data_IF_169428307046
#
_entry.id   IF_169428307046
#
_cell.length_a   1.000
_cell.length_b   1.000
_cell.length_c   1.000
_cell.angle_alpha   90.00
_cell.angle_beta   90.00
_cell.angle_gamma   90.00
#
_symmetry.space_group_name_H-M   'P 1'
#
loop_
_entity.id
_entity.type
_entity.pdbx_description
1 polymer ?
#
# COMPACT_ATOMS: atom_id res chain seq x y z
N UNK A 1 -36.67 32.67 41.53
CA UNK A 1 -36.05 32.23 40.42
C UNK A 1 -34.76 32.13 40.44
N UNK A 2 -33.12 32.97 41.12
CA UNK A 2 -32.66 32.93 41.06
C UNK A 2 -32.00 31.07 41.39
N UNK A 3 -32.38 30.65 42.68
CA UNK A 3 -31.98 29.52 43.03
C UNK A 3 -31.71 28.20 41.59
N UNK A 4 -33.14 28.40 40.76
CA UNK A 4 -33.43 27.57 39.82
C UNK A 4 -32.15 27.58 38.58
N UNK A 5 -31.41 29.07 38.14
CA UNK A 5 -30.30 29.22 37.53
C UNK A 5 -29.39 28.63 38.19
N UNK A 6 -28.50 28.59 39.71
CA UNK A 6 -27.44 27.92 40.21
C UNK A 6 -27.36 26.44 39.88
N UNK A 7 -28.68 26.14 40.47
CA UNK A 7 -28.78 24.70 39.96
C UNK A 7 -28.70 24.00 38.37
N UNK A 8 -28.68 24.65 37.38
CA UNK A 8 -28.60 24.28 35.89
C UNK A 8 -27.37 24.64 35.46
N UNK A 9 -26.36 25.43 36.17
CA UNK A 9 -24.62 25.83 36.19
C UNK A 9 -24.63 24.84 37.22
N UNK A 10 -24.62 24.70 38.13
CA UNK A 10 -23.97 23.48 39.28
C UNK A 10 -24.09 22.04 38.03
N UNK A 11 -25.49 21.49 37.26
CA UNK A 11 -25.50 20.45 36.92
C UNK A 11 -24.66 20.36 35.48
N UNK A 12 -24.80 21.65 34.45
CA UNK A 12 -23.70 21.89 33.18
C UNK A 12 -22.03 21.97 33.60
N UNK A 13 -21.48 22.53 35.00
CA UNK A 13 -20.53 22.42 35.26
C UNK A 13 -19.73 21.34 36.11
N UNK A 14 -20.89 20.36 36.11
CA UNK A 14 -20.61 18.66 36.15
C UNK A 14 -20.15 18.15 35.13
N UNK A 15 -21.25 17.83 34.17
CA UNK A 15 -21.45 17.30 33.26
C UNK A 15 -20.07 17.66 32.06
N UNK A 16 -19.63 18.92 32.02
CA UNK A 16 -18.28 18.94 31.55
C UNK A 16 -16.64 18.76 32.06
N UNK A 17 -17.02 18.64 33.54
CA UNK A 17 -16.22 17.58 33.78
C UNK A 17 -16.01 16.32 33.59
N UNK A 18 -16.88 15.56 33.59
CA UNK A 18 -16.96 14.31 33.35
C UNK A 18 -16.89 13.82 31.93
N UNK A 19 -17.12 15.01 31.04
CA UNK A 19 -16.85 14.83 29.81
C UNK A 19 -15.04 15.15 29.21
N UNK A 20 -14.85 15.92 29.84
CA UNK A 20 -13.48 16.09 29.73
C UNK A 20 -12.15 15.15 30.68
N UNK A 21 -12.24 14.44 31.66
CA UNK A 21 -11.84 13.54 32.48
C UNK A 21 -11.68 12.49 31.22
N UNK A 22 -12.98 12.16 30.57
CA UNK A 22 -13.32 11.06 29.84
C UNK A 22 -12.51 11.22 28.48
N UNK A 23 -12.46 12.39 27.92
CA UNK A 23 -11.14 12.72 26.61
C UNK A 23 -9.95 12.06 27.26
N UNK A 24 -9.36 13.01 28.25
CA UNK A 24 -7.82 12.69 28.75
C UNK A 24 -7.68 10.92 29.04
N UNK A 25 -8.51 10.42 29.54
CA UNK A 25 -8.27 9.08 29.51
C UNK A 25 -8.38 8.31 28.38
N UNK A 26 -9.30 8.88 27.36
CA UNK A 26 -9.04 8.27 25.65
C UNK A 26 -7.86 8.37 25.60
N UNK A 27 -7.54 9.75 25.23
CA UNK A 27 -5.99 10.06 24.66
C UNK A 27 -4.86 9.37 25.46
N UNK A 28 -4.87 9.27 26.94
CA UNK A 28 -3.97 8.16 27.81
C UNK A 28 -4.10 6.87 27.22
N UNK A 29 -5.20 6.08 27.28
CA UNK A 29 -5.40 4.48 26.61
C UNK A 29 -4.60 4.33 25.26
N UNK A 30 -5.05 5.45 24.63
CA UNK A 30 -4.81 5.43 23.49
C UNK A 30 -3.17 5.43 23.09
N UNK A 31 -1.98 6.36 23.76
CA UNK A 31 -1.05 6.51 23.91
C UNK A 31 -0.22 5.63 24.44
N UNK A 32 -1.01 4.94 25.39
CA UNK A 32 -0.39 3.69 26.24
C UNK A 32 -0.53 2.19 24.72
N UNK A 33 -1.51 2.07 24.20
CA UNK A 33 -1.82 0.98 23.38
C UNK A 33 -0.54 1.65 22.17
N UNK A 34 -0.18 2.51 21.39
CA UNK A 34 0.65 3.02 20.62
C UNK A 34 1.86 2.59 21.20
N UNK A 35 2.22 3.34 22.43
CA UNK A 35 3.61 2.58 22.49
C UNK A 35 3.71 1.44 22.77
N UNK A 36 2.59 0.50 23.24
CA UNK A 36 2.87 -0.98 22.90
C UNK A 36 2.93 -1.38 21.77
N UNK A 37 2.80 -1.18 20.77
CA UNK A 37 2.08 -1.18 19.64
C UNK A 37 3.52 -1.10 18.95
N UNK A 38 4.09 -0.13 19.20
CA UNK A 38 5.50 0.42 18.58
C UNK A 38 6.65 -0.26 19.20
N UNK A 39 6.72 -0.82 20.44
CA UNK A 39 7.45 -2.40 21.21
C UNK A 39 7.35 -3.47 20.79
N UNK A 40 5.89 -3.63 20.49
CA UNK A 40 6.05 -5.15 19.78
C UNK A 40 6.71 -5.05 18.26
N UNK A 41 6.57 -3.88 17.97
CA UNK A 41 7.24 -3.72 16.29
C UNK A 41 8.60 -3.71 16.21
N UNK A 42 9.25 -3.16 17.35
CA UNK A 42 10.64 -2.41 17.32
C UNK A 42 10.90 -3.98 18.29
N UNK A 43 10.37 -4.77 19.09
CA UNK A 43 10.55 -6.10 19.72
C UNK A 43 10.97 -7.31 18.78
N UNK A 44 9.52 -7.48 17.62
CA UNK A 44 9.36 -8.41 16.78
C UNK A 44 10.05 -8.71 16.14
N UNK A 45 11.16 -7.68 15.77
CA UNK A 45 12.09 -7.63 14.35
C UNK A 45 13.04 -8.60 14.94
N UNK A 46 13.67 -8.21 16.36
CA UNK A 46 14.61 -8.81 16.94
C UNK A 46 14.83 -10.07 17.48
N UNK A 47 14.23 -11.17 17.35
CA UNK A 47 13.30 -12.67 18.09
C UNK A 47 12.99 -13.27 17.39
N UNK A 48 12.70 -13.98 16.23
CA UNK A 48 12.80 -15.21 15.74
C UNK A 48 13.59 -15.77 15.16
N UNK A 49 14.46 -16.52 15.91
CA UNK A 49 15.58 -17.24 15.84
C UNK A 49 14.77 -18.83 16.26
N UNK A 50 14.37 -19.60 15.52
CA UNK A 50 13.08 -20.88 15.65
C UNK A 50 14.39 -22.19 15.83
N UNK A 51 14.84 -22.55 16.72
CA UNK A 51 16.00 -23.60 16.79
C UNK A 51 14.89 -24.84 16.78
N UNK A 52 14.39 -24.90 14.98
CA UNK A 52 14.10 -26.17 14.90
C UNK A 52 15.53 -26.84 14.49
N UNK A 53 15.90 -27.95 15.90
CA UNK A 53 16.80 -29.11 15.74
C UNK A 53 16.21 -30.46 14.81
N UNK A 54 15.87 -29.96 13.27
CA UNK A 54 16.09 -30.84 12.34
C UNK A 54 16.98 -30.93 11.75
N UNK A 55 16.71 -31.99 10.67
CA UNK A 55 18.12 -32.65 9.35
C UNK A 55 18.13 -30.85 9.01
N UNK A 56 19.93 -31.32 8.77
CA UNK A 56 20.57 -29.83 8.11
C UNK A 56 19.84 -29.67 7.00
N UNK A 57 19.48 -28.41 6.43
CA UNK A 57 18.56 -27.99 5.50
C UNK A 57 19.54 -28.06 4.05
N UNK A 58 19.39 -28.81 3.01
CA UNK A 58 19.78 -29.14 2.24
C UNK A 58 19.52 -27.43 1.49
N UNK A 59 21.04 -26.77 1.50
CA UNK A 59 21.20 -25.74 0.76
C UNK A 59 22.36 -25.94 -0.69
N UNK A 60 21.84 -25.45 -1.58
CA UNK A 60 22.43 -26.00 -2.60
C UNK A 60 23.23 -24.41 -3.09
N UNK A 61 24.25 -24.06 -3.71
CA UNK A 61 24.54 -22.94 -4.51
C UNK A 61 25.04 -22.84 -6.01
N UNK A 62 24.03 -22.06 -6.60
CA UNK A 62 24.05 -22.36 -7.85
C UNK A 62 24.79 -21.00 -8.88
N UNK A 63 25.89 -21.44 -8.98
CA UNK A 63 26.45 -20.22 -9.87
C UNK A 63 25.52 -19.99 -11.39
N UNK A 64 25.75 -18.50 -12.02
CA UNK A 64 25.13 -18.19 -13.24
C UNK A 64 25.64 -18.69 -14.00
N UNK A 65 26.05 -19.04 -15.51
CA UNK A 65 26.35 -19.60 -16.76
C UNK A 65 26.50 -18.59 -17.68
N UNK A 66 25.05 -17.31 -17.34
CA UNK A 66 24.43 -16.82 -18.45
C UNK A 66 24.04 -16.82 -19.54
N UNK A 67 23.66 -18.36 -19.62
CA UNK A 67 22.84 -19.21 -20.84
C UNK A 67 21.28 -19.43 -20.09
N UNK A 68 20.62 -18.91 -20.58
CA UNK A 68 18.80 -19.09 -20.27
C UNK A 68 18.82 -20.67 -20.26
N UNK A 69 18.84 -21.51 -20.78
CA UNK A 69 18.73 -22.44 -21.17
C UNK A 69 19.17 -23.64 -19.92
N UNK A 70 20.61 -23.20 -19.51
CA UNK A 70 21.10 -23.65 -18.07
C UNK A 70 20.79 -22.92 -17.22
N UNK A 71 20.83 -21.64 -16.83
CA UNK A 71 20.43 -20.64 -15.88
C UNK A 71 18.98 -21.28 -15.08
N UNK A 72 18.09 -21.20 -16.24
CA UNK A 72 16.71 -21.19 -16.07
C UNK A 72 16.03 -22.56 -15.31
N UNK A 73 17.08 -23.88 -16.13
CA UNK A 73 16.77 -25.43 -15.35
C UNK A 73 17.78 -25.94 -14.26
N UNK A 74 18.65 -25.10 -14.05
CA UNK A 74 19.46 -24.93 -12.57
C UNK A 74 18.35 -24.46 -11.84
N UNK A 75 18.21 -23.33 -11.87
CA UNK A 75 17.17 -22.71 -10.95
C UNK A 75 15.86 -23.58 -10.60
N UNK A 76 15.33 -23.44 -11.59
CA UNK A 76 14.17 -24.43 -11.88
C UNK A 76 14.26 -25.87 -10.68
N UNK A 77 15.19 -26.32 -10.90
CA UNK A 77 15.57 -27.76 -9.92
C UNK A 77 15.83 -27.30 -8.64
N UNK A 78 16.87 -26.77 -8.53
CA UNK A 78 17.13 -26.21 -7.57
C UNK A 78 16.35 -25.87 -6.38
N UNK A 79 15.46 -24.99 -7.04
CA UNK A 79 13.98 -24.51 -5.94
C UNK A 79 13.21 -25.74 -5.64
N UNK A 80 12.94 -27.24 -7.00
CA UNK A 80 12.30 -28.31 -6.88
C UNK A 80 13.13 -28.99 -5.90
N UNK A 81 14.25 -29.35 -5.58
CA UNK A 81 15.14 -30.32 -5.09
C UNK A 81 15.13 -29.74 -3.58
N UNK A 82 15.43 -28.42 -3.71
CA UNK A 82 16.30 -28.07 -2.32
C UNK A 82 15.06 -27.00 -0.92
N UNK A 83 15.58 -26.71 0.15
CA UNK A 83 14.77 -25.75 0.78
C UNK A 83 15.71 -24.50 0.83
N UNK A 84 16.69 -24.49 0.57
CA UNK A 84 17.82 -23.29 0.52
C UNK A 84 18.32 -23.13 -0.58
N UNK A 85 18.68 -22.22 -1.37
CA UNK A 85 18.43 -21.93 -2.75
C UNK A 85 19.77 -20.62 -2.65
N UNK A 86 21.01 -20.92 -2.97
CA UNK A 86 21.48 -19.32 -2.83
C UNK A 86 22.08 -19.42 -4.59
N UNK A 87 21.91 -18.23 -4.85
CA UNK A 87 21.75 -17.62 -6.69
C UNK A 87 23.62 -17.21 -6.35
N UNK A 88 24.08 -16.76 -7.35
CA UNK A 88 25.68 -16.43 -7.61
C UNK A 88 25.62 -15.99 -9.07
N UNK A 89 25.83 -14.39 -8.59
CA UNK A 89 26.55 -13.98 -10.21
C UNK A 89 25.53 -13.36 -11.04
N UNK A 90 24.88 -13.37 -11.93
CA UNK A 90 24.35 -12.81 -13.48
C UNK A 90 23.70 -13.39 -13.98
N UNK A 91 22.30 -13.89 -13.92
CA UNK A 91 21.92 -15.25 -14.49
C UNK A 91 20.85 -14.84 -15.77
N UNK A 92 21.02 -15.45 -16.41
CA UNK A 92 20.21 -14.97 -17.91
C UNK A 92 19.07 -15.85 -17.69
N UNK A 93 17.34 -15.05 -17.89
CA UNK A 93 16.10 -15.43 -18.00
C UNK A 93 16.07 -15.39 -19.02
N UNK A 94 16.32 -14.70 -20.15
CA UNK A 94 15.87 -14.15 -21.44
C UNK A 94 15.80 -15.38 -22.39
N UNK A 95 14.66 -16.29 -22.32
CA UNK A 95 13.63 -17.32 -22.78
C UNK A 95 12.83 -17.09 -22.93
N UNK A 96 12.20 -17.82 -23.79
CA UNK A 96 10.52 -18.47 -24.03
C UNK A 96 10.10 -19.11 -22.44
N UNK A 97 9.07 -18.36 -21.92
CA UNK A 97 8.51 -18.97 -20.82
C UNK A 97 8.04 -20.60 -21.03
N UNK A 98 7.55 -21.22 -19.50
CA UNK A 98 7.08 -22.62 -20.01
C UNK A 98 6.75 -23.03 -18.77
N UNK A 99 6.60 -21.83 -17.79
CA UNK A 99 5.71 -22.45 -16.67
C UNK A 99 4.37 -21.69 -16.62
N UNK A 100 3.64 -23.06 -16.61
CA UNK A 100 1.81 -22.33 -16.62
C UNK A 100 1.59 -21.68 -15.47
N UNK A 101 1.21 -20.59 -15.23
CA UNK A 101 0.00 -20.01 -14.06
C UNK A 101 -0.87 -20.13 -13.95
N UNK A 102 -1.79 -20.17 -12.66
CA UNK A 102 -2.97 -20.76 -12.48
C UNK A 102 -4.20 -19.78 -12.78
N UNK A 103 -3.87 -18.70 -13.60
CA UNK A 103 -4.28 -17.75 -14.17
C UNK A 103 -4.14 -17.32 -15.69
N UNK A 104 -4.08 -18.47 -16.51
CA UNK A 104 -3.11 -18.34 -17.82
C UNK A 104 -4.08 -17.68 -19.22
N UNK A 105 -5.20 -17.63 -18.58
CA UNK A 105 -6.35 -16.75 -19.37
C UNK A 105 -5.62 -15.24 -19.27
N UNK A 106 -4.83 -15.02 -18.31
CA UNK A 106 -4.39 -13.11 -18.05
C UNK A 106 -3.44 -13.31 -17.54
N UNK A 107 -2.42 -14.09 -17.24
CA UNK A 107 -0.65 -13.64 -17.44
C UNK A 107 -0.29 -14.86 -18.53
N UNK A 108 0.77 -14.93 -19.12
CA UNK A 108 1.33 -15.61 -19.71
C UNK A 108 1.97 -16.68 -18.71
N UNK A 109 2.51 -17.33 -19.30
CA UNK A 109 3.45 -18.61 -19.14
C UNK A 109 5.00 -17.67 -18.10
N UNK A 110 5.31 -18.06 -16.76
CA UNK A 110 6.15 -18.22 -15.91
C UNK A 110 7.97 -18.67 -16.69
N UNK A 111 8.88 -17.99 -15.99
CA UNK A 111 10.16 -18.73 -16.57
C UNK A 111 10.41 -19.76 -14.81
N UNK A 112 10.16 -19.63 -13.59
CA UNK A 112 10.56 -20.21 -12.48
C UNK A 112 9.17 -20.45 -11.61
N UNK A 113 9.15 -21.75 -11.21
CA UNK A 113 7.96 -21.88 -10.44
C UNK A 113 8.29 -22.42 -9.13
N UNK A 114 7.72 -21.77 -8.35
CA UNK A 114 7.81 -21.65 -6.12
C UNK A 114 6.66 -22.55 -6.03
N UNK A 115 6.85 -23.79 -5.78
CA UNK A 115 5.31 -24.45 -5.13
C UNK A 115 5.67 -25.59 -3.87
N UNK A 116 6.55 -25.24 -3.00
CA UNK A 116 7.22 -25.57 -1.65
C UNK A 116 7.53 -24.64 -1.02
N UNK A 117 7.97 -24.72 0.00
CA UNK A 117 8.08 -24.23 1.18
C UNK A 117 9.96 -23.87 0.64
N UNK A 118 10.63 -22.43 0.28
CA UNK A 118 11.94 -22.82 -0.31
C UNK A 118 12.01 -20.74 0.55
N UNK A 119 13.66 -21.07 0.70
CA UNK A 119 14.72 -20.09 0.80
C UNK A 119 15.52 -19.48 -0.47
N UNK A 120 14.70 -18.54 -1.34
CA UNK A 120 16.00 -18.00 -2.22
C UNK A 120 16.39 -16.90 -2.12
N UNK A 121 17.84 -16.83 -1.95
CA UNK A 121 18.61 -15.73 -1.59
C UNK A 121 20.18 -15.15 -3.12
N UNK A 122 20.24 -14.43 -3.03
CA UNK A 122 21.26 -13.55 -3.98
C UNK A 122 22.78 -13.57 -2.73
N UNK A 123 23.62 -13.47 -3.54
CA UNK A 123 24.75 -12.98 -2.37
C UNK A 123 24.59 -11.42 -2.48
N UNK A 124 24.59 -11.06 -1.30
CA UNK A 124 24.40 -9.64 -0.93
C UNK A 124 25.75 -8.62 -1.35
N UNK A 125 26.17 -7.85 -1.73
CA UNK A 125 26.85 -6.70 -1.38
C UNK A 125 26.56 -5.33 -2.39
N UNK A 126 27.71 -4.72 -2.75
CA UNK A 126 27.04 -3.16 -3.26
C UNK A 126 26.38 -3.80 -4.42
N UNK A 127 26.34 -2.24 -5.59
CA UNK A 127 25.43 -2.15 -6.74
C UNK A 127 26.48 -3.33 -7.73
N UNK A 128 27.48 -3.57 -8.05
CA UNK A 128 28.64 -4.00 -8.95
C UNK A 128 28.45 -5.56 -8.24
N UNK A 129 27.94 -5.82 -7.09
CA UNK A 129 28.46 -7.53 -6.68
C UNK A 129 26.93 -8.29 -6.43
N UNK A 130 25.60 -7.43 -6.30
CA UNK A 130 24.80 -8.17 -5.70
C UNK A 130 24.23 -9.32 -7.62
N UNK A 131 23.97 -10.30 -6.65
CA UNK A 131 23.30 -11.49 -7.53
C UNK A 131 21.99 -10.54 -8.51
N UNK A 132 22.10 -11.04 -9.95
CA UNK A 132 21.61 -10.36 -10.62
C UNK A 132 20.56 -11.62 -11.68
N UNK A 133 19.62 -11.14 -11.90
CA UNK A 133 18.59 -11.65 -12.71
C UNK A 133 18.27 -10.74 -13.76
N UNK A 134 18.68 -11.20 -15.61
CA UNK A 134 18.68 -10.13 -16.77
C UNK A 134 17.31 -11.10 -17.32
N UNK A 135 15.99 -10.40 -17.89
CA UNK A 135 15.10 -10.87 -18.35
C UNK A 135 13.87 -11.69 -17.67
N UNK A 136 13.58 -12.30 -18.33
CA UNK A 136 12.55 -13.38 -18.16
C UNK A 136 10.98 -12.35 -18.34
N UNK A 137 9.99 -13.36 -18.48
CA UNK A 137 8.63 -12.72 -18.70
C UNK A 137 7.99 -12.73 -16.90
N UNK A 138 8.46 -13.52 -15.96
CA UNK A 138 7.79 -13.61 -14.86
C UNK A 138 9.07 -14.39 -14.53
N UNK A 139 10.51 -13.90 -13.66
CA UNK A 139 11.06 -14.44 -13.17
C UNK A 139 10.95 -15.57 -11.80
N UNK A 140 10.14 -14.71 -10.90
CA UNK A 140 9.27 -15.91 -9.93
C UNK A 140 8.11 -16.07 -10.23
N UNK A 141 7.25 -17.19 -10.56
CA UNK A 141 6.02 -17.39 -10.05
C UNK A 141 5.85 -18.18 -9.07
N UNK A 142 4.96 -17.59 -7.66
CA UNK A 142 4.59 -18.69 -6.87
C UNK A 142 3.24 -19.02 -6.31
N UNK A 143 2.80 -20.32 -6.87
CA UNK A 143 1.95 -21.04 -6.11
C UNK A 143 2.16 -22.04 -5.72
N UNK A 144 2.43 -21.81 -3.87
CA UNK A 144 3.02 -22.84 -2.98
C UNK A 144 1.93 -22.91 -1.76
N UNK A 145 1.07 -23.08 -1.86
CA UNK A 145 -0.19 -23.41 -1.49
C UNK A 145 -0.26 -24.03 0.61
N UNK A 146 -0.26 -23.00 1.24
CA UNK A 146 0.11 -23.53 2.52
C UNK A 146 1.77 -23.47 2.91
N UNK A 147 2.46 -23.31 2.52
CA UNK A 147 4.03 -23.15 2.57
C UNK A 147 4.49 -21.89 2.49
N UNK A 148 5.53 -21.55 3.31
CA UNK A 148 6.40 -20.10 3.52
C UNK A 148 7.40 -20.26 2.41
N UNK A 149 7.53 -18.74 1.96
CA UNK A 149 9.11 -18.46 0.68
C UNK A 149 9.34 -17.08 1.00
N UNK A 150 10.80 -17.33 0.76
CA UNK A 150 11.46 -16.15 0.85
C UNK A 150 12.23 -16.07 -0.16
N UNK A 151 12.16 -14.82 -1.10
CA UNK A 151 13.02 -14.18 -1.56
C UNK A 151 14.06 -12.99 -1.54
N UNK A 152 14.72 -12.86 -1.18
CA UNK A 152 16.23 -11.83 -0.79
C UNK A 152 17.07 -11.73 -1.58
N UNK A 153 17.86 -10.32 -1.59
CA UNK A 153 19.10 -10.30 -1.77
C UNK A 153 18.91 -10.30 -3.40
N UNK A 154 18.43 -10.12 -4.08
CA UNK A 154 18.41 -10.36 -5.73
C UNK A 154 17.89 -9.11 -6.57
N UNK A 155 18.81 -9.24 -7.38
CA UNK A 155 18.52 -7.35 -8.49
C UNK A 155 17.38 -8.50 -9.94
N UNK A 156 16.63 -7.80 -10.04
CA UNK A 156 15.53 -8.42 -11.27
C UNK A 156 15.70 -7.25 -11.94
N UNK A 157 16.29 -7.38 -13.41
CA UNK A 157 16.53 -6.20 -14.27
C UNK A 157 16.08 -6.47 -15.53
N UNK A 158 15.07 -5.58 -16.10
CA UNK A 158 14.09 -5.51 -17.25
C UNK A 158 13.67 -6.89 -17.36
N UNK A 159 12.87 -7.38 -16.68
CA UNK A 159 11.77 -8.24 -16.49
C UNK A 159 10.30 -8.24 -17.20
N UNK A 160 10.04 -8.67 -18.31
CA UNK A 160 9.15 -8.68 -19.33
C UNK A 160 7.85 -8.92 -19.13
N UNK A 161 7.19 -8.16 -17.53
CA UNK A 161 5.69 -8.34 -17.07
C UNK A 161 5.93 -7.81 -16.14
N UNK A 162 6.12 -8.88 -14.77
CA UNK A 162 6.27 -8.88 -13.48
C UNK A 162 7.53 -9.34 -12.65
N UNK A 163 7.95 -8.42 -11.77
CA UNK A 163 9.58 -9.53 -11.55
C UNK A 163 9.15 -10.38 -10.64
N UNK A 164 8.32 -10.20 -9.80
CA UNK A 164 7.71 -11.81 -8.83
C UNK A 164 6.29 -11.62 -8.74
N UNK A 165 5.16 -12.76 -9.10
CA UNK A 165 4.30 -12.77 -9.42
C UNK A 165 3.97 -14.00 -7.89
N UNK A 166 2.66 -13.67 -7.40
CA UNK A 166 2.11 -14.75 -6.10
C UNK A 166 1.16 -14.89 -6.32
N UNK A 167 0.78 -16.57 -6.64
CA UNK A 167 -0.67 -16.24 -6.58
C UNK A 167 -1.26 -17.31 -5.07
N UNK A 168 -0.44 -17.95 -4.19
CA UNK A 168 -0.79 -18.84 -3.38
C UNK A 168 0.71 -18.95 -2.59
N UNK A 169 0.46 -18.42 -1.24
CA UNK A 169 1.07 -18.81 0.01
C UNK A 169 0.99 -18.66 1.42
N UNK A 170 1.27 -19.60 2.37
CA UNK A 170 0.96 -19.10 3.56
C UNK A 170 1.76 -18.55 4.83
N UNK A 171 2.57 -17.57 3.81
CA UNK A 171 3.95 -16.78 4.83
C UNK A 171 4.76 -16.55 3.32
N UNK A 172 4.83 -15.10 3.41
CA UNK A 172 5.86 -15.07 2.74
C UNK A 172 7.38 -13.39 2.85
N UNK A 173 8.05 -13.66 2.54
CA UNK A 173 9.20 -12.26 2.35
C UNK A 173 9.24 -12.11 1.05
N UNK A 174 10.07 -10.76 0.99
CA UNK A 174 10.41 -10.52 0.07
C UNK A 174 11.36 -9.25 0.46
N UNK A 175 12.35 -9.37 0.06
CA UNK A 175 13.31 -8.36 0.68
C UNK A 175 14.78 -8.11 0.60
N UNK A 176 15.29 -6.47 0.71
CA UNK A 176 16.09 -6.52 0.07
C UNK A 176 16.88 -6.84 -1.13
N UNK A 177 15.42 -6.80 -1.98
CA UNK A 177 15.93 -6.76 -3.71
C UNK A 177 15.60 -5.48 -4.45
N UNK A 178 16.22 -5.88 -5.47
CA UNK A 178 16.77 -4.32 -6.38
C UNK A 178 15.48 -4.87 -7.76
N UNK A 179 14.40 -4.18 -8.10
CA UNK A 179 13.87 -3.77 -9.09
C UNK A 179 14.23 -2.79 -10.11
N UNK A 180 14.98 -3.01 -11.20
CA UNK A 180 15.07 -2.03 -12.14
C UNK A 180 14.23 -2.08 -13.61
N UNK A 181 14.23 -1.15 -14.28
CA UNK A 181 13.76 -1.06 -15.60
C UNK A 181 12.43 -1.80 -15.91
N UNK A 182 11.39 -2.49 -15.51
CA UNK A 182 10.78 -3.38 -15.77
C UNK A 182 9.71 -2.84 -16.71
N UNK A 183 10.11 -4.11 -17.81
CA UNK A 183 9.48 -3.80 -19.70
C UNK A 183 7.90 -4.16 -19.87
N UNK A 184 7.18 -3.42 -19.48
CA UNK A 184 5.44 -3.95 -19.52
C UNK A 184 5.17 -4.40 -21.21
N UNK A 185 4.29 -5.25 -20.20
CA UNK A 185 3.40 -6.26 -21.69
C UNK A 185 2.16 -6.10 -21.82
N UNK A 186 2.03 -6.28 -22.80
CA UNK A 186 0.38 -5.81 -23.21
C UNK A 186 -0.56 -7.69 -22.67
N UNK A 187 -1.10 -7.14 -20.99
CA UNK A 187 -1.93 -7.96 -20.80
C UNK A 187 -3.53 -6.91 -20.48
N UNK A 188 -4.90 -8.08 -21.59
CA UNK A 188 -5.88 -7.86 -21.65
C UNK A 188 -6.34 -6.20 -21.97
N UNK A 189 -5.20 -5.48 -22.69
CA UNK A 189 -5.36 -4.11 -23.12
C UNK A 189 -4.25 -3.01 -23.32
N UNK A 190 -3.79 -2.79 -21.96
CA UNK A 190 -2.57 -1.88 -21.62
C UNK A 190 -1.52 -2.84 -21.55
N UNK A 191 -0.18 -1.80 -22.46
CA UNK A 191 1.13 -2.52 -21.29
C UNK A 191 1.02 -2.24 -20.27
N UNK A 192 1.10 -3.49 -19.52
CA UNK A 192 1.32 -3.36 -17.91
C UNK A 192 2.53 -4.17 -17.27
N UNK A 193 2.99 -3.73 -15.84
CA UNK A 193 4.08 -4.48 -15.18
C UNK A 193 4.32 -4.20 -13.99
N UNK A 194 4.44 -4.80 -12.63
CA UNK A 194 4.53 -4.91 -12.00
C UNK A 194 5.71 -4.78 -11.22
N UNK A 195 6.53 -4.40 -10.09
CA UNK A 195 8.11 -5.06 -9.83
C UNK A 195 7.34 -6.69 -8.74
N UNK A 196 6.50 -5.99 -7.74
CA UNK A 196 5.67 -7.17 -6.76
C UNK A 196 4.57 -7.31 -7.39
N UNK A 197 4.04 -8.90 -7.80
CA UNK A 197 2.41 -8.64 -7.89
C UNK A 197 2.06 -9.66 -6.81
N UNK A 198 1.08 -9.74 -5.59
CA UNK A 198 0.40 -10.66 -5.62
C UNK A 198 -1.31 -10.39 -5.56
N UNK A 199 -1.93 -11.59 -6.46
CA UNK A 199 -2.97 -11.28 -7.34
C UNK A 199 -3.56 -12.74 -7.48
N UNK A 200 -4.85 -12.99 -7.05
CA UNK A 200 -5.62 -14.02 -6.75
C UNK A 200 -6.45 -13.90 -7.98
N UNK A 201 -6.94 -12.94 -9.05
CA UNK A 201 -8.37 -12.57 -9.20
C UNK A 201 -7.29 -12.29 -11.01
N UNK A 202 -6.71 -11.91 -11.16
CA UNK A 202 -6.05 -11.69 -12.90
C UNK A 202 -6.11 -10.03 -12.42
N UNK A 203 -7.60 -9.90 -12.77
CA UNK A 203 -8.06 -8.35 -13.07
C UNK A 203 -8.34 -7.52 -11.61
N UNK A 204 -8.65 -6.53 -11.85
CA UNK A 204 -9.23 -5.53 -10.82
C UNK A 204 -10.46 -6.37 -9.87
N UNK A 205 -10.38 -6.50 -8.52
CA UNK A 205 -11.23 -7.17 -8.01
C UNK A 205 -12.46 -6.61 -7.54
N UNK A 206 -13.65 -7.67 -7.88
CA UNK A 206 -14.63 -7.05 -7.71
C UNK A 206 -16.01 -7.55 -7.16
N UNK A 207 -17.20 -7.12 -6.80
CA UNK A 207 -18.43 -7.91 -5.63
C UNK A 207 -18.83 -9.82 -6.89
N UNK A 208 -18.26 -9.56 -8.15
CA UNK A 208 -19.02 -11.01 -8.94
C UNK A 208 -17.47 -11.24 -9.54
N UNK A 209 -16.24 -11.11 -8.40
CA UNK A 209 -15.24 -11.65 -9.29
C UNK A 209 -13.89 -11.48 -8.43
N UNK A 210 -13.60 -11.81 -7.04
CA UNK A 210 -13.36 -11.54 -5.60
C UNK A 210 -11.72 -12.39 -5.99
N UNK A 211 -11.46 -13.60 -6.81
CA UNK A 211 -10.66 -14.16 -7.45
C UNK A 211 -10.40 -15.29 -5.92
N UNK A 212 -9.53 -16.00 -5.69
CA UNK A 212 -9.06 -16.93 -4.65
C UNK A 212 -8.39 -16.37 -3.79
N UNK A 213 -8.92 -15.13 -2.70
CA UNK A 213 -8.51 -14.69 -1.43
C UNK A 213 -8.11 -15.93 -0.27
N UNK A 214 -8.51 -16.86 -0.32
CA UNK A 214 -8.29 -18.27 0.69
C UNK A 214 -7.05 -18.76 0.47
N UNK A 215 -6.15 -18.38 -1.00
CA UNK A 215 -4.94 -18.36 -1.38
C UNK A 215 -3.72 -17.96 -0.76
N UNK A 216 -3.99 -17.01 -0.28
CA UNK A 216 -3.10 -15.86 0.24
C UNK A 216 -3.23 -15.57 1.78
N UNK A 217 -2.33 -16.35 2.96
CA UNK A 217 -3.04 -16.31 3.91
C UNK A 217 -1.19 -16.13 5.00
N UNK A 218 -1.53 -16.07 6.44
CA UNK A 218 -0.73 -15.67 7.45
C UNK A 218 0.20 -14.16 7.21
N UNK A 219 1.71 -14.20 7.70
CA UNK A 219 2.54 -13.13 7.92
C UNK A 219 2.81 -12.44 6.32
N UNK A 220 3.16 -11.82 5.62
CA UNK A 220 3.64 -11.64 4.39
C UNK A 220 4.46 -10.00 4.40
N UNK A 221 5.65 -10.47 4.29
CA UNK A 221 7.10 -9.08 4.72
C UNK A 221 7.27 -8.58 3.48
N UNK A 222 7.40 -7.28 2.86
CA UNK A 222 7.61 -7.06 1.76
C UNK A 222 8.30 -6.21 1.92
N UNK A 223 9.73 -5.84 2.39
CA UNK A 223 10.57 -4.91 2.86
C UNK A 223 11.71 -4.57 2.54
N UNK A 224 12.73 -2.93 2.76
CA UNK A 224 13.39 -3.14 2.46
C UNK A 224 13.94 -3.37 1.08
N UNK A 225 13.41 -3.37 0.23
CA UNK A 225 13.52 -3.41 -1.40
C UNK A 225 13.46 -2.04 -2.07
N UNK A 226 14.15 -2.02 -2.87
CA UNK A 226 14.67 -1.00 -4.15
C UNK A 226 13.76 -0.92 -5.20
N UNK A 227 13.30 -0.47 -5.82
CA UNK A 227 12.08 -0.47 -6.74
C UNK A 227 11.87 0.84 -7.63
N UNK A 228 12.93 0.35 -9.25
CA UNK A 228 12.88 1.82 -9.76
C UNK A 228 12.23 1.26 -11.08
N UNK A 229 11.26 1.95 -11.56
CA UNK A 229 10.92 1.69 -13.06
C UNK A 229 10.81 2.51 -14.42
N UNK A 230 12.11 2.37 -14.31
CA UNK A 230 12.73 3.59 -15.43
C UNK A 230 12.40 2.99 -16.78
N UNK A 231 12.19 4.15 -17.53
CA UNK A 231 12.12 3.94 -19.18
C UNK A 231 10.33 4.07 -19.28
N UNK A 232 9.98 3.58 -18.35
CA UNK A 232 8.10 3.89 -18.77
C UNK A 232 7.55 4.87 -19.52
N UNK A 233 6.58 5.15 -20.46
CA UNK A 233 5.83 5.96 -20.69
C UNK A 233 4.60 6.12 -20.64
N UNK A 234 4.08 7.60 -20.94
CA UNK A 234 2.58 7.73 -20.85
C UNK A 234 1.34 6.63 -21.18
N UNK A 235 2.04 6.01 -21.85
CA UNK A 235 1.41 4.98 -22.32
C UNK A 235 1.67 3.43 -22.04
N UNK A 236 2.14 3.23 -20.82
CA UNK A 236 2.32 2.03 -20.23
C UNK A 236 2.07 2.36 -18.71
N UNK A 237 1.92 1.10 -18.13
CA UNK A 237 1.49 1.68 -16.33
C UNK A 237 2.47 0.20 -15.86
N UNK A 238 3.45 0.92 -15.22
CA UNK A 238 4.30 0.83 -14.02
C UNK A 238 3.97 0.57 -12.51
N UNK A 239 3.90 -0.38 -12.56
CA UNK A 239 3.39 -0.41 -10.41
C UNK A 239 4.44 -0.65 -9.63
N UNK A 240 4.57 -0.52 -8.73
CA UNK A 240 5.08 -1.21 -7.08
C UNK A 240 5.36 -1.86 -6.79
N UNK A 241 4.57 -2.16 -5.83
CA UNK A 241 3.53 -3.20 -5.08
C UNK A 241 2.09 -3.44 -5.20
N UNK A 242 1.85 -4.49 -5.74
CA UNK A 242 0.02 -4.94 -6.05
C UNK A 242 0.15 -5.89 -5.38
N UNK A 243 -1.33 -5.61 -4.74
CA UNK A 243 -1.70 -6.60 -3.49
C UNK A 243 -3.64 -6.81 -4.10
N UNK A 244 -3.98 -7.87 -4.53
CA UNK A 244 -5.39 -8.01 -5.01
C UNK A 244 -5.89 -8.99 -4.28
N UNK A 245 -7.27 -9.42 -4.26
CA UNK A 245 -7.75 -10.33 -3.56
C UNK A 245 -6.99 -11.35 -2.82
N UNK A 246 -6.46 -10.85 -1.82
CA UNK A 246 -5.73 -11.46 -0.29
C UNK A 246 -6.24 -11.62 1.16
N UNK A 247 -5.94 -13.15 1.48
CA UNK A 247 -6.76 -13.51 2.74
C UNK A 247 -8.13 -13.13 2.42
N UNK A 248 -8.70 -14.09 3.26
CA UNK A 248 -10.09 -14.18 4.01
C UNK A 248 -10.66 -14.95 4.94
N UNK A 249 -11.50 -13.27 5.66
CA UNK A 249 -11.50 -13.20 6.87
C UNK A 249 -12.81 -14.53 7.08
N UNK A 250 -12.97 -15.12 8.29
CA UNK A 250 -11.54 -14.99 9.42
C UNK A 250 -10.57 -16.23 9.61
N UNK A 251 -10.83 -17.06 8.35
CA UNK A 251 -10.24 -18.48 8.47
C UNK A 251 -9.19 -18.71 7.85
N UNK A 252 -8.44 -17.47 6.73
CA UNK A 252 -7.57 -17.71 6.04
C UNK A 252 -6.71 -16.08 6.14
N UNK A 253 -6.90 -15.45 7.34
CA UNK A 253 -6.48 -13.80 7.20
C UNK A 253 -4.53 -13.91 6.97
N UNK A 254 -4.44 -12.42 6.07
CA UNK A 254 -3.36 -12.12 6.03
C UNK A 254 -2.65 -10.95 6.95
N UNK A 255 -1.48 -10.70 7.47
CA UNK A 255 -0.80 -10.06 7.99
C UNK A 255 0.31 -9.54 7.41
N UNK A 256 -0.05 -7.79 6.46
CA UNK A 256 0.69 -7.77 5.55
C UNK A 256 1.39 -6.72 6.45
N UNK A 257 3.17 -6.55 5.85
CA UNK A 257 3.63 -5.45 6.09
C UNK A 257 4.58 -4.93 4.91
N UNK A 258 4.36 -3.75 4.08
CA UNK A 258 4.88 -3.00 2.71
C UNK A 258 6.24 -2.34 3.89
N UNK A 259 6.79 -2.32 3.97
CA UNK A 259 8.07 -0.98 4.88
C UNK A 259 9.42 -0.89 4.50
N UNK A 260 9.49 -0.03 4.99
CA UNK A 260 11.19 0.66 3.97
C UNK A 260 11.58 0.59 3.25
N UNK A 261 10.73 0.30 1.86
CA UNK A 261 10.84 0.52 0.50
C UNK A 261 11.14 1.44 0.10
N UNK A 262 12.14 1.60 -1.01
CA UNK A 262 12.28 2.81 -1.59
C UNK A 262 11.62 2.31 -3.72
N UNK A 263 10.61 3.21 -3.73
CA UNK A 263 9.84 3.19 -4.86
C UNK A 263 10.03 4.18 -5.65
N UNK A 264 10.94 4.30 -6.94
CA UNK A 264 11.05 5.75 -7.91
C UNK A 264 10.38 4.96 -9.61
N UNK A 265 9.94 6.09 -10.11
CA UNK A 265 9.20 6.52 -11.37
C UNK A 265 8.60 5.59 -11.88
N UNK A 266 7.40 5.31 -11.12
CA UNK A 266 6.38 4.75 -11.22
C UNK A 266 4.65 5.71 -12.23
N UNK A 267 4.58 4.94 -13.09
CA UNK A 267 3.78 5.49 -13.83
C UNK A 267 1.92 5.40 -13.12
N UNK A 268 1.57 4.25 -12.36
CA UNK A 268 0.75 3.95 -11.67
C UNK A 268 1.01 3.69 -10.15
N UNK A 269 -0.08 3.06 -9.21
CA UNK A 269 0.88 3.41 -7.94
C UNK A 269 1.98 2.73 -7.31
N UNK A 270 2.67 3.11 -6.84
CA UNK A 270 3.80 2.68 -6.29
C UNK A 270 3.23 1.85 -4.93
N UNK A 271 1.94 1.42 -4.54
CA UNK A 271 1.79 0.73 -3.59
C UNK A 271 -0.22 0.77 -3.58
N UNK A 272 -0.51 -0.44 -4.17
CA UNK A 272 -2.05 -0.72 -4.88
C UNK A 272 -2.56 -1.89 -3.90
N UNK A 273 -3.39 -1.90 -3.05
CA UNK A 273 -3.58 -3.10 -1.95
C UNK A 273 -5.57 -2.30 -2.48
N UNK A 274 -6.22 -3.65 -3.03
CA UNK A 274 -7.87 -4.06 -3.47
C UNK A 274 -8.23 -5.49 -2.82
N UNK A 275 -9.13 -5.08 -2.17
CA UNK A 275 -9.82 -6.44 -1.45
C UNK A 275 -8.94 -7.53 -0.17
N UNK A 276 -8.97 -7.03 0.54
CA UNK A 276 -7.76 -7.73 1.66
C UNK A 276 -8.82 -8.13 2.89
N UNK A 277 -8.67 -9.47 2.92
CA UNK A 277 -9.60 -10.26 4.28
C UNK A 277 -8.33 -10.18 5.31
N UNK A 278 -7.89 -9.50 6.02
CA UNK A 278 -7.01 -9.26 7.31
C UNK A 278 -6.41 -7.57 7.19
N UNK A 279 -5.34 -7.42 8.01
CA UNK A 279 -4.74 -6.41 7.94
C UNK A 279 -3.03 -5.59 7.20
N UNK A 280 -3.08 -5.02 7.15
CA UNK A 280 -2.07 -4.24 6.40
C UNK A 280 -1.15 -2.46 6.63
N UNK A 281 -0.03 -2.81 7.15
CA UNK A 281 0.59 -2.03 7.88
C UNK A 281 1.63 -1.38 6.26
N UNK A 282 1.39 0.03 6.33
CA UNK A 282 2.17 0.21 5.27
C UNK A 282 3.27 1.81 5.45
N UNK A 283 4.19 1.47 6.00
CA UNK A 283 5.15 1.92 6.95
C UNK A 283 6.60 2.48 6.24
N UNK A 284 7.02 4.09 6.65
CA UNK A 284 8.46 4.24 6.34
C UNK A 284 8.82 3.72 5.08
N UNK A 285 8.09 3.91 3.95
CA UNK A 285 8.31 3.88 2.61
C UNK A 285 8.87 4.91 2.53
N UNK A 286 9.78 5.25 1.11
CA UNK A 286 10.07 6.51 0.06
C UNK A 286 9.74 6.33 -1.02
N UNK A 287 8.67 7.29 -1.77
CA UNK A 287 8.19 7.02 -2.73
C UNK A 287 8.59 8.24 -3.54
N UNK A 288 8.88 8.09 -4.92
CA UNK A 288 8.94 9.40 -5.61
C UNK A 288 8.51 8.54 -7.21
N UNK A 289 7.36 9.69 -7.39
CA UNK A 289 6.42 9.19 -8.39
C UNK A 289 6.88 9.33 -9.70
N UNK A 290 7.60 10.39 -9.56
CA UNK A 290 8.37 10.84 -10.98
C UNK A 290 7.44 11.94 -11.83
N UNK A 291 8.05 12.48 -12.85
CA UNK A 291 7.39 13.26 -13.42
C UNK A 291 6.29 12.65 -15.13
N UNK A 292 5.84 11.04 -14.60
CA UNK A 292 5.53 10.82 -15.83
C UNK A 292 4.13 9.67 -15.27
N UNK A 293 3.04 10.20 -15.30
CA UNK A 293 1.60 9.36 -15.19
C UNK A 293 1.40 8.60 -16.34
N UNK A 294 0.35 7.79 -15.72
CA UNK A 294 -0.14 6.90 -17.17
C UNK A 294 -1.50 7.81 -17.62
N UNK A 295 -1.71 7.57 -18.48
CA UNK A 295 -2.34 8.09 -19.81
C UNK A 295 -3.53 7.81 -19.35
N UNK A 296 -4.13 5.62 -19.30
CA UNK A 296 -4.47 4.53 -19.37
C UNK A 296 -5.60 4.87 -18.02
N UNK A 297 -5.11 4.94 -17.00
CA UNK A 297 -6.18 4.76 -15.66
C UNK A 297 -5.65 6.56 -15.20
N UNK A 298 -7.42 6.84 -14.80
CA UNK A 298 -7.62 7.83 -14.68
C UNK A 298 -7.37 7.70 -12.73
N UNK A 299 -7.23 8.79 -11.98
CA UNK A 299 -7.07 8.77 -10.80
C UNK A 299 -5.34 8.24 -10.05
N UNK A 300 -4.60 8.45 -10.57
CA UNK A 300 -3.14 8.03 -9.99
C UNK A 300 -2.97 7.89 -8.36
N UNK A 301 -2.77 7.10 -7.37
CA UNK A 301 -2.13 7.77 -6.52
C UNK A 301 -0.92 6.92 -6.05
N UNK A 302 -0.48 7.54 -5.15
CA UNK A 302 1.37 6.69 -5.20
C UNK A 302 1.22 5.95 -3.70
N UNK A 303 0.46 6.30 -2.99
CA UNK A 303 -0.36 4.74 -2.28
C UNK A 303 -2.08 4.93 -2.53
N UNK A 304 -2.28 3.59 -2.82
CA UNK A 304 -3.82 3.51 -3.14
C UNK A 304 -4.57 2.07 -2.38
N UNK A 305 -5.01 2.60 -1.35
CA UNK A 305 -5.89 1.99 -1.03
C UNK A 305 -7.66 1.52 -0.97
N UNK A 306 -7.70 0.18 -1.51
CA UNK A 306 -9.18 0.14 -2.28
C UNK A 306 -10.26 -1.25 -1.27
N UNK A 307 -11.40 -1.32 -1.25
CA UNK A 307 -12.38 -2.07 -0.36
C UNK A 307 -12.07 -2.17 0.84
N UNK A 308 -11.97 -4.04 0.90
CA UNK A 308 -12.21 -4.05 2.21
C UNK A 308 -10.76 -4.32 2.67
N UNK A 309 -10.91 -4.20 4.14
CA UNK A 309 -9.48 -4.43 5.03
C UNK A 309 -9.52 -3.56 6.11
N UNK A 310 -8.05 -4.08 7.05
CA UNK A 310 -7.78 -3.29 8.41
C UNK A 310 -6.45 -2.45 7.48
N UNK A 311 -6.41 -0.93 7.80
CA UNK A 311 -5.18 -0.29 6.99
C UNK A 311 -4.51 0.63 8.57
N UNK A 312 -3.00 0.26 8.43
CA UNK A 312 -2.16 1.27 8.83
C UNK A 312 -1.28 2.07 7.73
N UNK A 313 -1.51 3.24 7.58
CA UNK A 313 -0.47 3.66 6.92
C UNK A 313 0.36 5.17 7.22
N UNK A 314 1.74 4.29 7.69
CA UNK A 314 2.58 5.67 8.49
C UNK A 314 3.95 5.83 8.01
N UNK A 315 4.10 7.11 8.30
CA UNK A 315 5.62 7.24 8.62
C UNK A 315 6.07 7.37 7.03
N UNK A 316 5.66 7.24 5.80
CA UNK A 316 5.73 7.41 4.73
C UNK A 316 6.38 8.81 4.66
N UNK A 317 7.56 8.31 3.16
CA UNK A 317 7.61 9.45 2.77
C UNK A 317 7.29 9.82 1.43
N UNK A 318 6.31 10.69 0.83
CA UNK A 318 5.77 10.73 -0.75
C UNK A 318 6.38 12.26 -1.06
N UNK A 319 6.55 11.82 -2.62
CA UNK A 319 6.74 13.14 -3.28
C UNK A 319 6.16 12.71 -4.63
N UNK A 320 5.28 13.10 -4.98
CA UNK A 320 4.37 13.04 -6.05
C UNK A 320 4.30 14.16 -7.61
N UNK A 321 4.96 13.80 -8.05
CA UNK A 321 5.47 14.75 -9.28
C UNK A 321 4.48 14.03 -10.41
N UNK A 322 3.56 13.46 -10.20
CA UNK A 322 2.75 13.51 -11.83
C UNK A 322 2.28 15.01 -12.19
N UNK A 323 2.25 14.48 -13.58
CA UNK A 323 1.39 15.44 -14.46
C UNK A 323 -0.04 14.96 -14.55
N UNK A 324 -0.68 14.69 -13.69
CA UNK A 324 -2.16 14.38 -13.60
C UNK A 324 -2.76 15.40 -13.08
N UNK A 325 -4.04 15.57 -13.63
CA UNK A 325 -5.27 16.43 -13.20
C UNK A 325 -5.62 16.09 -12.09
N UNK A 326 -5.89 14.50 -11.44
CA UNK A 326 -7.11 13.97 -10.10
C UNK A 326 -5.19 13.53 -9.54
N UNK A 327 -4.40 13.71 -9.80
CA UNK A 327 -3.12 13.29 -8.86
C UNK A 327 -3.04 12.97 -7.46
N UNK A 328 -2.86 12.01 -6.70
CA UNK A 328 -2.95 12.10 -5.35
C UNK A 328 -1.94 11.63 -4.78
N UNK A 329 -1.67 11.89 -3.06
CA UNK A 329 0.33 10.63 -2.69
C UNK A 329 -1.12 10.05 -1.85
N UNK A 330 -1.98 10.47 -1.15
CA UNK A 330 -2.82 8.66 -0.57
C UNK A 330 -3.62 9.20 -0.78
N UNK A 331 -4.75 7.73 -1.34
CA UNK A 331 -6.05 7.30 -2.07
C UNK A 331 -6.58 6.35 -0.92
N UNK A 332 -8.03 6.54 -0.08
CA UNK A 332 -8.06 5.42 0.44
C UNK A 332 -9.97 5.63 0.52
N UNK A 333 -10.11 4.79 -0.36
CA UNK A 333 -11.37 4.06 -0.63
C UNK A 333 -12.38 2.99 -1.29
N UNK A 334 -13.64 3.27 -0.98
CA UNK A 334 -14.73 1.96 -1.53
C UNK A 334 -15.23 2.52 -3.05
N UNK A 335 -15.34 1.73 -3.80
CA UNK A 335 -16.11 1.65 -5.12
C UNK A 335 -17.48 0.63 -5.16
N UNK A 336 -17.73 -0.07 -3.79
CA UNK A 336 -18.90 -1.00 -3.54
C UNK A 336 -19.27 -0.46 -2.14
N UNK A 337 -20.77 -0.44 -2.35
CA UNK A 337 -21.85 -0.61 -0.85
C UNK A 337 -21.53 -2.06 -0.13
N UNK A 338 -20.93 -2.95 -0.85
CA UNK A 338 -20.88 -4.24 -0.02
C UNK A 338 -19.42 -4.72 0.52
N UNK A 339 -18.26 -3.42 0.17
CA UNK A 339 -16.93 -4.02 0.03
C UNK A 339 -16.38 -2.63 0.89
N UNK A 340 -17.14 -2.23 2.50
CA UNK A 340 -17.02 -0.79 2.41
C UNK A 340 -15.46 -0.96 3.65
N UNK A 341 -15.11 0.72 3.20
CA UNK A 341 -13.62 0.54 3.45
C UNK A 341 -13.60 0.95 4.71
N UNK A 342 -12.99 0.55 6.14
CA UNK A 342 -14.05 1.52 7.34
C UNK A 342 -13.03 1.09 8.13
N UNK A 343 -12.11 1.77 9.57
CA UNK A 343 -11.05 2.26 10.40
C UNK A 343 -9.82 2.18 9.98
N UNK A 344 -9.21 2.93 8.60
CA UNK A 344 -8.45 3.01 8.10
C UNK A 344 -7.63 3.95 9.00
N UNK A 345 -6.04 4.10 9.43
CA UNK A 345 -5.72 5.15 9.51
C UNK A 345 -4.32 5.80 8.89
N UNK A 346 -4.47 7.03 8.73
CA UNK A 346 -3.04 7.47 7.80
C UNK A 346 -2.78 8.96 9.14
N UNK A 347 -1.50 8.34 9.14
CA UNK A 347 -0.93 9.21 10.18
C UNK A 347 0.99 9.42 10.10
N UNK A 348 1.56 10.73 11.00
CA UNK A 348 2.85 10.78 10.77
C UNK A 348 3.54 10.60 8.95
N UNK A 349 2.65 10.73 8.13
CA UNK A 349 3.38 10.54 7.03
C UNK A 349 3.94 11.53 6.44
N UNK A 350 4.51 12.33 5.47
CA UNK A 350 4.89 13.39 4.98
C UNK A 350 5.02 13.23 3.35
N UNK A 351 3.35 14.28 2.71
CA UNK A 351 3.16 14.06 1.74
C UNK A 351 3.91 15.69 0.96
N UNK A 352 4.47 15.57 -0.31
CA UNK A 352 4.50 16.52 -0.92
C UNK A 352 4.12 16.32 -2.29
N UNK A 353 3.44 17.27 -2.87
CA UNK A 353 2.87 17.26 -4.58
C UNK A 353 3.95 18.32 -4.99
N UNK A 354 4.08 17.51 -5.79
CA UNK A 354 5.33 18.47 -6.35
C UNK A 354 5.02 18.18 -8.42
N UNK A 355 3.61 18.74 -8.93
CA UNK A 355 3.45 18.36 -10.26
C UNK A 355 3.97 19.59 -11.08
N UNK A 356 4.42 19.39 -12.29
CA UNK A 356 4.99 20.28 -13.09
C UNK A 356 4.21 21.63 -13.38
N UNK A 357 4.63 22.77 -13.34
CA UNK A 357 4.21 23.76 -13.62
C UNK A 357 3.30 24.19 -14.64
N UNK A 358 1.96 24.49 -14.29
CA UNK A 358 0.84 24.84 -15.12
C UNK A 358 -0.09 23.57 -15.32
N UNK A 359 0.36 22.57 -14.45
CA UNK A 359 -0.79 21.22 -14.14
C UNK A 359 -2.18 22.15 -13.86
N UNK A 360 -3.42 21.61 -14.64
CA UNK A 360 -4.54 21.86 -13.68
C UNK A 360 -5.23 20.58 -13.11
N UNK A 361 -5.66 21.13 -11.63
CA UNK A 361 -6.27 19.92 -10.68
C UNK A 361 -7.66 19.77 -10.99
N UNK A 362 -8.36 18.31 -10.64
CA UNK A 362 -9.72 17.76 -11.02
C UNK A 362 -10.04 16.89 -9.47
N UNK A 363 -11.58 16.48 -10.13
CA UNK A 363 -12.19 15.87 -8.66
C UNK A 363 -11.83 14.59 -8.38
N UNK A 364 -10.93 14.51 -7.80
CA UNK A 364 -10.19 14.15 -6.54
C UNK A 364 -8.93 14.43 -5.94
N UNK A 365 -7.74 15.39 -6.66
CA UNK A 365 -6.78 15.61 -6.76
C UNK A 365 -6.65 16.10 -5.11
N UNK A 366 -5.54 15.47 -4.51
CA UNK A 366 -4.95 15.82 -3.44
C UNK A 366 -3.85 15.21 -2.46
N UNK A 367 -3.08 15.99 -1.73
CA UNK A 367 -2.55 15.37 -0.37
C UNK A 367 -2.36 13.83 -0.12
N UNK A 368 -3.78 14.24 0.61
CA UNK A 368 -4.39 13.01 0.95
C UNK A 368 -6.03 12.83 0.86
N UNK A 369 -6.84 12.25 0.13
CA UNK A 369 -8.18 11.85 -0.18
C UNK A 369 -8.92 10.39 0.32
N UNK A 370 -9.76 10.71 1.17
CA UNK A 370 -10.93 9.81 1.55
C UNK A 370 -12.35 9.97 0.87
N UNK A 371 -12.89 8.92 0.09
CA UNK A 371 -13.52 8.81 -0.90
C UNK A 371 -14.56 7.52 -1.08
N UNK A 372 -15.82 7.52 -1.06
CA UNK A 372 -16.29 6.77 -1.79
C UNK A 372 -17.16 6.21 -0.52
N UNK A 373 -17.66 4.71 -0.17
CA UNK A 373 -18.30 3.57 0.49
C UNK A 373 -17.00 3.72 1.34
N UNK A 374 -16.78 4.66 2.45
CA UNK A 374 -15.46 4.87 3.47
C UNK A 374 -16.32 5.17 4.84
N UNK A 375 -15.85 4.53 5.99
CA UNK A 375 -16.79 5.05 7.24
C UNK A 375 -15.30 4.95 8.26
N UNK A 376 -15.59 6.21 9.58
CA UNK A 376 -14.78 5.72 10.77
C UNK A 376 -13.56 5.88 10.54
N UNK A 377 -12.15 6.30 9.66
CA UNK A 377 -10.94 6.31 9.52
C UNK A 377 -10.65 7.59 9.98
N UNK A 378 -9.00 7.57 10.06
CA UNK A 378 -8.29 8.73 10.89
C UNK A 378 -7.43 9.02 10.25
N UNK A 379 -7.36 10.35 10.04
CA UNK A 379 -6.31 11.26 9.05
C UNK A 379 -5.71 11.97 9.86
N UNK A 380 -4.65 11.68 10.73
CA UNK A 380 -3.58 12.56 11.96
C UNK A 380 -2.20 12.83 11.48
N UNK A 381 -1.94 14.28 12.25
CA UNK A 381 -0.62 14.17 12.49
C UNK A 381 0.34 14.47 11.09
N UNK A 382 -0.36 13.86 9.98
CA UNK A 382 0.55 14.49 8.81
C UNK A 382 1.19 15.82 8.74
N UNK A 383 1.93 15.60 7.37
CA UNK A 383 2.82 16.81 7.04
C UNK A 383 2.46 16.58 5.46
N UNK A 384 1.74 17.75 5.22
CA UNK A 384 1.63 18.02 3.74
C UNK A 384 1.70 19.15 3.10
N UNK A 385 2.62 19.25 1.93
CA UNK A 385 3.06 20.56 1.09
C UNK A 385 3.11 20.44 -0.22
N UNK A 386 3.47 21.59 -1.28
CA UNK A 386 3.50 21.63 -2.29
C UNK A 386 2.15 22.57 -3.01
N UNK A 387 2.02 21.26 -4.44
CA UNK A 387 0.39 21.86 -5.39
C UNK A 387 -0.35 20.98 -5.39
N UNK A 388 -2.02 21.23 -4.88
CA UNK A 388 -2.97 20.72 -5.46
C UNK A 388 -4.20 20.98 -5.39
N UNK A 389 -5.42 20.18 -5.94
CA UNK A 389 -6.84 20.95 -5.51
C UNK A 389 -6.93 21.37 -3.98
N UNK A 390 -6.36 20.18 -3.07
CA UNK A 390 -6.56 20.10 -1.82
C UNK A 390 -5.30 19.52 -0.94
N UNK A 391 -5.01 20.07 0.28
CA UNK A 391 -4.05 18.94 1.12
C UNK A 391 -4.76 18.03 1.72
N UNK A 392 -5.79 17.91 2.26
CA UNK A 392 -6.81 16.85 2.58
C UNK A 392 -7.96 16.85 1.41
N UNK A 393 -8.62 16.13 1.11
CA UNK A 393 -10.04 15.84 0.64
C UNK A 393 -10.78 14.95 1.47
N UNK A 394 -11.90 14.75 1.59
CA UNK A 394 -13.38 14.20 1.35
C UNK A 394 -13.82 14.31 0.49
N UNK A 395 -14.26 13.12 -0.33
CA UNK A 395 -15.20 13.18 -1.72
C UNK A 395 -15.84 12.16 -2.08
N UNK A 396 -17.18 12.58 -2.63
CA UNK A 396 -18.33 11.18 -3.02
C UNK A 396 -17.62 10.62 -4.12
N UNK A 397 -17.68 9.50 -3.92
CA UNK A 397 -16.95 8.90 -5.08
C UNK A 397 -17.93 8.76 -6.76
N UNK A 398 -17.57 9.28 -7.75
CA UNK A 398 -18.56 9.26 -8.31
C UNK A 398 -18.31 8.35 -9.93
N UNK A 399 -19.45 6.68 -9.67
CA UNK A 399 -19.25 6.54 -10.58
C UNK A 399 -20.58 5.65 -11.20
N UNK A 400 -21.19 6.55 -11.81
CA UNK A 400 -22.15 6.67 -13.02
C UNK A 400 -22.24 5.30 -13.62
N UNK A 401 -23.34 4.35 -13.82
CA UNK A 401 -24.29 4.60 -13.23
C UNK A 401 -24.77 3.57 -11.72
N UNK A 402 -23.82 3.41 -11.39
CA UNK A 402 -23.56 2.98 -9.64
C UNK A 402 -24.02 3.47 -8.72
N UNK A 403 -24.64 3.31 -7.87
CA UNK A 403 -24.60 4.52 -6.53
C UNK A 403 -23.61 4.71 -6.07
N UNK A 404 -23.59 6.44 -5.70
CA UNK A 404 -22.61 7.22 -5.37
C UNK A 404 -22.50 6.83 -3.94
N UNK A 405 -21.16 6.90 -3.85
CA UNK A 405 -20.54 6.70 -2.21
C UNK A 405 -20.17 7.75 -1.74
N UNK A 406 -20.62 7.83 -1.01
CA UNK A 406 -20.00 8.82 0.78
C UNK A 406 -19.77 8.56 1.35
N UNK A 407 -18.36 9.26 1.93
CA UNK A 407 -17.70 8.66 3.44
C UNK A 407 -18.39 9.41 4.61
N UNK A 408 -18.34 9.01 5.23
CA UNK A 408 -18.92 9.10 6.60
C UNK A 408 -18.17 8.60 8.23
N UNK A 409 -18.73 9.55 9.40
CA UNK A 409 -17.42 8.95 10.51
C UNK A 409 -15.97 9.78 10.84
N UNK A 410 -15.68 10.48 10.00
CA UNK A 410 -13.86 10.80 9.24
C UNK A 410 -13.71 11.80 10.62
N UNK A 411 -12.11 11.45 10.69
CA UNK A 411 -11.43 12.29 11.91
C UNK A 411 -10.54 12.89 10.92
N UNK A 412 -10.43 13.80 10.84
CA UNK A 412 -8.60 14.92 10.40
C UNK A 412 -8.44 15.51 11.70
N UNK A 413 -6.97 14.85 12.80
CA UNK A 413 -6.69 15.84 13.59
C UNK A 413 -5.12 15.91 13.56
N UNK A 414 -4.94 17.11 13.67
CA UNK A 414 -3.64 17.99 14.04
C UNK A 414 -2.70 17.76 13.01
N UNK A 415 -3.24 17.61 11.42
CA UNK A 415 -2.28 17.48 10.24
C UNK A 415 -1.70 19.10 10.37
N UNK A 416 -0.77 19.23 9.86
CA UNK A 416 0.22 20.62 9.05
C UNK A 416 0.38 20.83 7.76
N UNK A 417 -0.58 21.57 7.28
CA UNK A 417 -0.11 21.98 5.93
C UNK A 417 0.73 23.33 5.60
N UNK A 418 2.14 22.98 5.16
CA UNK A 418 2.81 24.03 5.05
C UNK A 418 2.93 24.34 3.90
N UNK A 419 3.59 25.57 3.18
CA UNK A 419 3.80 25.81 2.16
C UNK A 419 2.78 25.30 1.06
N UNK A 420 1.44 25.21 1.40
CA UNK A 420 0.34 24.28 0.43
C UNK A 420 0.21 25.75 -0.42
N UNK A 421 -0.05 25.29 -2.09
CA UNK A 421 -1.14 26.11 -2.79
C UNK A 421 -2.08 25.11 -3.11
N UNK A 422 -3.36 25.44 -2.49
CA UNK A 422 -4.94 24.87 -2.68
C UNK A 422 -5.36 24.94 -1.90
N UNK A 423 -6.50 24.07 -1.58
CA UNK A 423 -7.27 23.93 0.11
C UNK A 423 -6.83 23.39 0.95
N UNK A 424 -6.68 23.89 2.20
CA UNK A 424 -6.22 22.75 2.91
C UNK A 424 -6.53 21.91 3.51
N UNK A 425 -8.53 22.08 3.59
CA UNK A 425 -9.37 20.93 3.62
C UNK A 425 -10.28 20.93 2.70
N UNK A 426 -10.82 20.21 2.28
CA UNK A 426 -11.72 19.97 0.84
C UNK A 426 -12.94 19.61 1.80
N UNK A 427 -13.78 18.98 1.74
CA UNK A 427 -15.33 18.70 2.16
C UNK A 427 -16.07 18.75 1.19
N UNK A 428 -16.79 17.68 0.18
CA UNK A 428 -17.71 17.37 -0.76
C UNK A 428 -18.69 17.48 -0.27
N UNK A 429 -19.65 17.76 -1.35
CA UNK A 429 -21.11 18.05 -0.88
C UNK A 429 -21.62 16.83 -0.02
N UNK A 430 -22.56 16.41 0.62
CA UNK A 430 -23.20 15.99 1.16
C UNK A 430 -22.69 14.58 2.05
N UNK A 431 -21.17 15.00 2.20
CA UNK A 431 -20.61 14.23 3.07
C UNK A 431 -20.93 15.02 4.89
N UNK A 432 -21.24 13.86 5.53
CA UNK A 432 -21.37 14.64 6.87
C UNK A 432 -20.72 13.76 8.01
N UNK A 433 -21.32 14.48 9.16
CA UNK A 433 -20.05 13.72 10.66
C UNK A 433 -18.95 13.66 10.35
N UNK A 434 -18.01 14.42 9.67
CA UNK A 434 -16.81 14.27 9.81
C UNK A 434 -16.11 15.40 10.94
N UNK A 435 -15.23 14.98 11.51
CA UNK A 435 -14.74 15.74 13.00
C UNK A 435 -13.28 16.39 12.16
N UNK A 436 -13.13 17.72 12.22
CA UNK A 436 -11.98 18.43 12.02
C UNK A 436 -11.38 19.07 13.06
N UNK A 437 -10.47 18.78 13.32
CA UNK A 437 -9.76 18.93 14.48
C UNK A 437 -8.33 19.61 14.69
N UNK A 438 -8.21 20.68 15.08
CA UNK A 438 -6.61 21.36 15.31
C UNK A 438 -5.87 21.64 13.79
N UNK A 439 -5.95 21.17 12.76
CA UNK A 439 -5.80 21.97 11.37
C UNK A 439 -5.17 23.19 11.52
N UNK A 440 -4.03 23.11 10.74
CA UNK A 440 -2.91 24.67 10.56
C UNK A 440 -3.44 24.84 9.11
N UNK A 441 -4.10 25.40 9.09
CA UNK A 441 -4.88 26.51 7.60
C UNK A 441 -6.81 26.93 8.05
N UNK A 442 -6.50 27.62 6.95
CA UNK A 442 -8.04 28.00 6.66
C UNK A 442 -9.22 26.81 5.85
N UNK A 443 -9.68 26.29 6.57
CA UNK A 443 -11.01 25.32 5.60
C UNK A 443 -12.23 26.27 5.25
N UNK A 444 -12.43 25.39 3.80
CA UNK A 444 -13.39 25.62 2.65
C UNK A 444 -14.77 24.64 3.18
N UNK A 445 -15.35 24.78 4.19
CA UNK A 445 -16.17 24.09 4.56
C UNK A 445 -17.91 24.26 3.51
N UNK A 446 -17.95 23.11 2.51
CA UNK A 446 -19.16 23.05 1.29
C UNK A 446 -19.74 21.98 2.24
N UNK A 447 -19.53 21.10 3.07
CA UNK A 447 -19.94 20.44 3.40
C UNK A 447 -20.75 20.41 5.28
N UNK A 448 -21.24 21.62 5.36
CA UNK A 448 -22.15 21.71 6.72
C UNK A 448 -21.97 21.18 7.74
N UNK A 449 -20.09 21.21 7.88
CA UNK A 449 -19.81 20.92 9.42
C UNK A 449 -20.35 21.47 11.07
N UNK A 450 -20.61 20.57 11.66
CA UNK A 450 -20.65 20.71 13.12
C UNK A 450 -19.42 21.18 13.98
N UNK A 451 -19.18 22.87 13.25
CA UNK A 451 -18.22 23.03 14.53
C UNK A 451 -18.26 23.15 15.65
N UNK A 452 -17.23 22.90 16.46
CA UNK A 452 -18.07 21.87 18.00
C UNK A 452 -17.83 23.39 18.51
N UNK A 453 -18.55 24.03 19.52
CA UNK A 453 -19.24 24.98 19.56
C UNK A 453 -18.49 25.77 20.43
N UNK A 454 -17.90 26.97 20.18
CA UNK A 454 -16.54 28.16 20.64
C UNK A 454 -16.53 27.80 21.96
N UNK A 455 -15.19 28.03 22.48
CA UNK A 455 -15.06 27.80 24.01
C UNK A 455 -15.59 29.07 24.37
N UNK A 456 -16.48 28.80 25.45
CA UNK A 456 -17.52 30.24 25.82
C UNK A 456 -16.76 31.51 26.38
N UNK A 457 -16.50 32.17 25.70
CA UNK A 457 -15.87 33.48 26.41
C UNK A 457 -16.54 33.86 27.12
N UNK A 458 -15.74 34.05 28.24
CA UNK A 458 -16.03 35.06 29.78
C UNK A 458 -16.89 36.08 29.11
N UNK A 459 -18.18 36.50 29.59
CA UNK A 459 -18.25 38.06 29.71
C UNK A 459 -18.50 37.95 31.04
N UNK A 460 -17.58 39.45 31.73
CA UNK A 460 -17.56 40.20 33.24
C UNK A 460 -19.40 40.64 33.26
#
# INVERSE_FOLDING_TARGET
MKCALQARVARSARILRDKTSQRERRVEIMKRSLSKFCLMVLGGVATVVTLAVGTAAQSVEIVATGHADLDVRNVQRAVDENEHVTLIGHFSFDRLPTVLTALPNIYPPATIRVWKSVSISGVSGDDDEMTTIEGGTIPFYVEAPGASVTIQSLRFNRPTLDGILVYAVSGLTITKCKFKGIVPSVLGGAPTGSAIEINTVGNLPSPTQTGHPENIAGRLLITNNDIDLESASVAENTLGITIFGVGRSPDREADIYVSGNTIRRTTEPAINFRLLGGQANVESNVINTGTVSSTLVPRPEAIRIANTGSYVIAHNKIDCEWPDADAMGIGVFSQFGVWQLEHVVVMDNDVTMSPPPGTVFGDFSAGISIRGFTGDNLVANNRIRGHARAALALDVFPLPPRPQGTPRNNALVLNRVDDFEGAPVLIGQGINDTLVLEQQGTSDDRGGTATPPAPGGRRD
#
